data_IF_089416297266
#
_entry.id   IF_089416297266
#
_cell.length_a   1.000
_cell.length_b   1.000
_cell.length_c   1.000
_cell.angle_alpha   90.00
_cell.angle_beta   90.00
_cell.angle_gamma   90.00
#
_symmetry.space_group_name_H-M   'P 1'
#
loop_
_entity.id
_entity.type
_entity.pdbx_description
1 polymer ?
#
# COMPACT_ATOMS: atom_id res chain seq x y z
N UNK A 1 46.05 -12.90 -13.78
CA UNK A 1 45.05 -14.17 -13.88
C UNK A 1 45.03 -15.07 -12.32
N UNK A 2 44.45 -14.05 -11.59
CA UNK A 2 43.82 -14.92 -10.11
C UNK A 2 42.60 -14.47 -10.04
N UNK A 3 41.60 -15.30 -10.33
CA UNK A 3 40.48 -15.18 -10.52
C UNK A 3 39.33 -14.98 -9.00
N UNK A 4 39.15 -13.41 -8.59
CA UNK A 4 37.86 -13.52 -7.44
C UNK A 4 37.08 -14.81 -7.33
N UNK A 5 36.79 -15.52 -6.62
CA UNK A 5 36.26 -16.26 -6.50
C UNK A 5 34.40 -15.50 -5.49
N UNK A 6 33.70 -15.70 -6.75
CA UNK A 6 32.55 -15.45 -6.25
C UNK A 6 31.86 -16.48 -5.53
N UNK A 7 31.39 -16.11 -3.90
CA UNK A 7 30.76 -16.93 -3.13
C UNK A 7 29.74 -17.16 -3.16
N UNK A 8 28.81 -18.09 -3.79
CA UNK A 8 27.77 -19.18 -3.79
C UNK A 8 26.53 -18.25 -3.33
N UNK A 9 25.60 -18.11 -4.10
CA UNK A 9 24.51 -17.76 -3.74
C UNK A 9 23.15 -18.62 -3.76
N UNK A 10 23.66 -19.54 -2.66
CA UNK A 10 23.00 -21.18 -2.66
C UNK A 10 22.82 -21.73 -1.31
N UNK A 11 23.18 -20.62 -0.60
CA UNK A 11 22.94 -21.14 0.89
C UNK A 11 21.81 -21.03 1.42
N UNK A 12 21.36 -21.73 2.58
CA UNK A 12 19.58 -20.91 2.98
C UNK A 12 20.43 -20.10 4.06
N UNK A 13 19.99 -18.78 4.27
CA UNK A 13 20.06 -17.75 5.14
C UNK A 13 20.29 -18.28 6.26
N UNK A 14 21.44 -18.29 7.37
CA UNK A 14 21.25 -18.27 8.45
C UNK A 14 20.30 -17.92 9.37
N UNK A 15 19.80 -18.86 9.78
CA UNK A 15 18.41 -18.20 11.02
C UNK A 15 18.89 -18.53 12.31
N UNK A 16 18.45 -17.79 13.47
CA UNK A 16 18.26 -17.65 14.86
C UNK A 16 17.41 -17.90 15.25
N UNK A 17 17.62 -18.88 16.42
CA UNK A 17 17.13 -19.72 17.03
C UNK A 17 16.11 -18.87 17.77
N UNK A 18 15.12 -19.17 18.66
CA UNK A 18 13.98 -18.26 20.08
C UNK A 18 15.25 -17.57 20.68
N UNK A 19 15.90 -18.57 21.36
CA UNK A 19 16.99 -18.19 22.78
C UNK A 19 18.19 -17.76 22.24
N UNK A 20 18.02 -17.01 21.14
CA UNK A 20 19.72 -16.27 20.69
C UNK A 20 19.37 -15.14 19.60
N UNK A 21 18.20 -14.66 20.21
CA UNK A 21 18.09 -13.59 19.62
C UNK A 21 18.49 -11.90 20.87
N UNK A 22 18.57 -11.08 20.02
CA UNK A 22 19.41 -9.94 20.64
C UNK A 22 18.60 -8.89 20.91
N UNK A 23 18.58 -8.25 22.02
CA UNK A 23 17.34 -6.91 22.19
C UNK A 23 17.99 -5.86 21.50
N UNK A 24 17.07 -5.19 20.58
CA UNK A 24 17.23 -3.99 20.00
C UNK A 24 16.96 -4.09 18.43
N UNK A 25 17.37 -5.72 18.47
CA UNK A 25 17.30 -6.24 16.82
C UNK A 25 16.00 -6.18 16.58
N UNK A 26 15.66 -6.40 14.99
CA UNK A 26 14.48 -6.38 14.18
C UNK A 26 14.56 -7.61 13.33
N UNK A 27 14.01 -8.99 13.56
CA UNK A 27 13.88 -9.91 12.94
C UNK A 27 12.57 -10.58 12.16
N UNK A 28 12.82 -11.04 11.00
CA UNK A 28 11.23 -11.54 10.25
C UNK A 28 10.95 -12.98 10.83
N UNK A 29 9.94 -13.25 11.57
CA UNK A 29 9.38 -14.60 11.67
C UNK A 29 9.21 -15.90 11.29
N UNK A 30 9.78 -16.32 11.13
CA UNK A 30 9.45 -17.94 10.56
C UNK A 30 9.31 -19.13 11.77
N UNK A 31 8.05 -19.87 11.28
CA UNK A 31 7.46 -20.76 11.81
C UNK A 31 7.66 -21.89 11.38
N UNK A 32 7.84 -22.91 12.38
CA UNK A 32 7.30 -24.58 12.06
C UNK A 32 6.27 -24.58 12.62
N UNK A 33 4.88 -25.43 12.38
CA UNK A 33 3.72 -25.79 12.70
C UNK A 33 3.65 -27.31 12.74
N UNK A 34 3.15 -27.80 13.76
CA UNK A 34 2.17 -29.32 14.16
C UNK A 34 1.24 -29.39 12.72
N UNK A 35 1.04 -28.49 11.95
CA UNK A 35 -0.08 -28.24 10.74
C UNK A 35 1.08 -28.73 9.34
N UNK A 36 1.99 -28.86 9.36
CA UNK A 36 2.80 -29.12 8.25
C UNK A 36 3.66 -27.97 7.63
N UNK A 37 3.26 -26.93 8.04
CA UNK A 37 4.27 -25.20 7.96
C UNK A 37 5.53 -25.46 8.25
N UNK A 38 6.70 -25.85 7.56
CA UNK A 38 8.04 -26.02 7.96
C UNK A 38 8.93 -24.75 6.98
N UNK A 39 9.35 -23.96 8.56
CA UNK A 39 10.39 -22.83 8.37
C UNK A 39 9.64 -22.07 7.42
N UNK A 40 8.61 -21.66 7.64
CA UNK A 40 7.45 -20.87 6.84
C UNK A 40 8.09 -19.76 7.35
N UNK A 41 8.13 -18.65 6.04
CA UNK A 41 8.14 -16.79 6.91
C UNK A 41 6.49 -16.66 6.60
N UNK A 42 6.24 -15.98 8.05
CA UNK A 42 5.47 -15.40 8.37
C UNK A 42 4.96 -14.22 7.78
N UNK A 43 6.25 -13.11 7.37
CA UNK A 43 6.17 -11.80 7.08
C UNK A 43 6.60 -10.61 8.21
N UNK A 44 6.16 -11.08 9.04
CA UNK A 44 5.87 -10.16 10.38
C UNK A 44 7.52 -9.61 11.05
N UNK A 45 7.61 -8.66 11.11
CA UNK A 45 8.86 -7.95 11.41
C UNK A 45 8.56 -7.40 13.28
N UNK A 46 9.48 -7.80 13.99
CA UNK A 46 9.31 -7.71 15.27
C UNK A 46 10.63 -7.46 16.01
N UNK A 47 10.32 -6.31 16.78
CA UNK A 47 11.98 -5.89 17.20
C UNK A 47 11.70 -6.63 19.13
N UNK A 48 13.40 -7.36 19.58
CA UNK A 48 13.47 -7.85 20.30
C UNK A 48 12.93 -6.52 21.73
N UNK A 49 12.15 -6.57 22.50
CA UNK A 49 12.18 -5.51 23.57
C UNK A 49 12.91 -5.76 24.68
N UNK A 50 13.01 -7.00 25.13
CA UNK A 50 13.31 -7.79 26.24
C UNK A 50 13.27 -9.39 26.54
N UNK A 51 13.11 -9.70 27.92
CA UNK A 51 13.15 -11.43 27.79
C UNK A 51 12.52 -11.53 29.46
N UNK A 52 11.02 -12.39 29.28
CA UNK A 52 10.70 -13.12 30.31
C UNK A 52 11.51 -14.18 30.82
N UNK A 53 12.14 -14.58 31.76
CA UNK A 53 13.25 -15.22 32.02
C UNK A 53 13.74 -15.64 30.50
N UNK A 54 13.56 -17.06 29.79
CA UNK A 54 14.62 -17.00 28.77
C UNK A 54 13.75 -16.87 27.67
N UNK A 55 12.88 -16.22 27.59
CA UNK A 55 11.37 -16.11 26.70
C UNK A 55 11.74 -14.65 25.86
N UNK A 56 12.24 -14.87 24.83
CA UNK A 56 11.75 -13.21 24.16
C UNK A 56 10.40 -12.69 23.89
N UNK A 57 10.43 -11.15 24.43
CA UNK A 57 9.55 -10.19 23.86
C UNK A 57 9.47 -9.77 23.09
N UNK A 58 8.44 -8.84 22.38
CA UNK A 58 8.97 -8.56 21.03
C UNK A 58 7.71 -7.64 21.14
N UNK A 59 8.12 -6.12 20.37
CA UNK A 59 7.23 -5.35 19.67
C UNK A 59 7.19 -5.30 18.39
N UNK A 60 5.66 -5.98 18.10
CA UNK A 60 4.95 -5.67 16.52
C UNK A 60 5.84 -4.47 15.79
N UNK A 61 6.53 -4.24 14.69
CA UNK A 61 7.02 -3.54 13.67
C UNK A 61 6.04 -3.62 12.46
N UNK A 62 5.77 -4.50 11.54
CA UNK A 62 5.15 -4.18 10.28
C UNK A 62 5.08 -5.47 9.75
N UNK A 63 4.10 -5.95 8.93
CA UNK A 63 4.32 -6.81 8.09
C UNK A 63 4.60 -6.58 6.86
N UNK A 64 5.76 -7.19 6.69
CA UNK A 64 6.36 -6.83 4.99
C UNK A 64 5.48 -6.72 3.77
N UNK A 65 5.26 -6.00 3.01
CA UNK A 65 4.37 -5.71 1.92
C UNK A 65 3.22 -5.27 1.95
N UNK A 66 2.33 -4.96 3.70
CA UNK A 66 1.56 -4.05 3.26
C UNK A 66 1.74 -3.01 3.53
N UNK A 67 0.75 -2.22 2.31
CA UNK A 67 0.81 -1.16 2.10
C UNK A 67 -0.24 0.11 2.89
N UNK A 68 -1.49 -0.97 2.68
CA UNK A 68 -2.77 -0.25 3.12
C UNK A 68 -3.48 -1.22 3.94
N UNK A 69 -3.96 -1.05 5.04
CA UNK A 69 -5.10 -1.98 5.90
C UNK A 69 -5.58 -1.29 6.61
N UNK A 70 -7.09 -1.92 6.79
CA UNK A 70 -7.90 -0.65 7.96
C UNK A 70 -8.31 -1.54 8.67
N UNK A 71 -8.76 -2.87 8.44
CA UNK A 71 -9.46 -3.88 8.93
C UNK A 71 -8.18 -4.96 9.23
N UNK A 72 -8.98 -6.63 8.53
CA UNK A 72 -8.00 -7.65 8.06
C UNK A 72 -7.76 -7.39 7.01
N UNK A 73 -7.69 -6.74 6.17
CA UNK A 73 -7.39 -6.39 5.00
C UNK A 73 -6.13 -5.81 4.75
N UNK A 74 -5.19 -6.40 4.00
CA UNK A 74 -3.63 -6.24 3.62
C UNK A 74 -3.37 -6.27 2.19
N UNK A 75 -3.62 -4.84 1.56
CA UNK A 75 -2.95 -4.69 -0.11
C UNK A 75 -1.54 -4.35 0.33
N UNK A 76 -0.78 -4.95 -0.81
CA UNK A 76 0.36 -4.54 -1.25
C UNK A 76 0.71 -3.49 -2.44
N UNK A 77 2.02 -3.03 -2.31
CA UNK A 77 2.33 -2.27 -3.40
C UNK A 77 1.95 -2.71 -5.22
N UNK A 78 2.21 -3.90 -5.11
CA UNK A 78 1.63 -4.54 -6.50
C UNK A 78 0.35 -4.98 -6.69
N UNK A 79 -0.66 -5.21 -5.72
CA UNK A 79 -2.35 -5.00 -5.94
C UNK A 79 -2.81 -3.49 -6.30
N UNK A 80 -1.66 -2.63 -5.42
CA UNK A 80 -2.31 -1.63 -5.56
C UNK A 80 -1.83 -0.76 -6.95
N UNK A 81 -1.08 -0.82 -7.76
CA UNK A 81 -0.45 -0.60 -8.24
C UNK A 81 -1.54 -1.34 -9.75
N UNK A 82 -1.89 -3.07 -9.75
CA UNK A 82 -2.31 -3.46 -10.44
C UNK A 82 -4.02 -2.82 -10.43
N UNK A 83 -4.69 -2.60 -9.28
CA UNK A 83 -5.53 -1.95 -9.36
C UNK A 83 -5.89 -0.52 -10.12
N UNK A 84 -4.46 0.70 -9.80
CA UNK A 84 -4.39 1.74 -10.83
C UNK A 84 -4.82 1.63 -12.57
N UNK A 85 -3.57 0.67 -12.67
CA UNK A 85 -3.38 0.47 -14.06
C UNK A 85 -5.21 0.29 -14.26
N UNK A 86 -5.88 -1.04 -13.89
CA UNK A 86 -7.21 -0.84 -14.43
C UNK A 86 -8.28 -0.14 -14.41
N UNK A 87 -7.79 0.81 -13.56
CA UNK A 87 -8.91 1.82 -13.44
C UNK A 87 -8.58 3.26 -14.46
N UNK A 88 -7.27 2.72 -14.55
CA UNK A 88 -6.89 4.25 -15.46
C UNK A 88 -7.45 3.76 -16.92
N UNK A 89 -7.78 2.42 -17.43
CA UNK A 89 -8.14 2.08 -18.85
C UNK A 89 -9.54 2.79 -18.99
N UNK A 90 -10.65 3.49 -18.05
CA UNK A 90 -11.71 3.92 -17.95
C UNK A 90 -11.02 5.71 -18.75
N UNK A 91 -10.33 5.63 -18.40
CA UNK A 91 -9.41 7.28 -18.75
C UNK A 91 -8.88 7.38 -20.03
N UNK A 92 -8.97 6.54 -20.52
CA UNK A 92 -7.91 6.78 -21.83
C UNK A 92 -8.87 7.15 -23.23
N UNK A 93 -10.86 7.04 -22.56
CA UNK A 93 -11.80 7.55 -23.79
C UNK A 93 -11.38 8.94 -23.66
N UNK A 94 -11.29 9.59 -22.76
CA UNK A 94 -11.16 10.95 -21.97
C UNK A 94 -9.49 11.66 -22.43
N UNK A 95 -8.71 10.56 -23.20
CA UNK A 95 -7.73 10.99 -23.37
C UNK A 95 -6.52 11.79 -22.06
N UNK A 96 -6.76 11.12 -20.87
CA UNK A 96 -6.74 11.39 -19.80
C UNK A 96 -5.83 10.47 -19.14
N UNK A 97 -4.57 10.18 -18.41
CA UNK A 97 -3.71 9.69 -17.75
C UNK A 97 -2.97 10.22 -16.30
N UNK A 98 -3.11 9.16 -15.90
CA UNK A 98 -2.72 9.43 -14.02
C UNK A 98 -1.28 9.35 -14.16
N UNK A 99 -0.84 10.80 -14.28
CA UNK A 99 0.56 11.14 -14.11
C UNK A 99 1.34 10.29 -13.18
N UNK A 100 0.62 10.67 -11.62
CA UNK A 100 1.45 10.24 -10.21
C UNK A 100 0.33 9.47 -9.16
N UNK A 101 0.13 9.14 -8.50
CA UNK A 101 -0.23 8.55 -7.51
C UNK A 101 0.31 8.34 -5.82
N UNK A 102 -0.52 8.52 -4.59
CA UNK A 102 -0.37 8.08 -3.58
C UNK A 102 -1.42 7.96 -2.45
N UNK A 103 -1.39 7.08 -2.08
CA UNK A 103 -2.42 6.41 -0.77
C UNK A 103 -2.00 6.43 0.48
N UNK A 104 -3.03 6.63 1.06
CA UNK A 104 -3.95 6.75 2.47
C UNK A 104 -4.77 5.75 3.27
N UNK A 105 -4.64 5.26 4.42
CA UNK A 105 -5.81 4.41 4.81
C UNK A 105 -6.51 5.54 6.07
N UNK A 106 -7.73 6.26 5.70
CA UNK A 106 -8.74 7.14 6.50
C UNK A 106 -9.34 5.97 7.40
N UNK A 107 -8.87 6.59 8.39
CA UNK A 107 -9.77 5.87 9.39
C UNK A 107 -10.06 7.33 10.53
N UNK A 108 -10.53 8.56 10.12
CA UNK A 108 -11.46 9.43 11.04
C UNK A 108 -12.91 8.80 11.02
N UNK A 109 -13.30 7.96 10.10
CA UNK A 109 -15.01 7.69 10.03
C UNK A 109 -14.73 6.60 9.91
N UNK A 110 -15.81 5.61 10.58
CA UNK A 110 -16.25 4.45 11.06
C UNK A 110 -16.70 4.38 9.91
N UNK A 111 -17.55 3.28 8.83
CA UNK A 111 -15.86 2.62 8.49
C UNK A 111 -14.58 3.00 7.96
N UNK A 112 -13.87 3.10 8.65
CA UNK A 112 -12.56 3.77 7.49
C UNK A 112 -12.48 3.45 6.51
N UNK A 113 -11.79 3.96 5.26
CA UNK A 113 -11.68 3.57 4.25
C UNK A 113 -10.37 3.92 2.99
N UNK A 114 -10.25 3.54 1.81
CA UNK A 114 -9.00 3.91 1.49
C UNK A 114 -9.22 4.80 0.56
N UNK A 115 -8.27 6.10 0.53
CA UNK A 115 -7.78 7.02 -0.52
C UNK A 115 -6.96 7.15 -0.95
N UNK A 116 -7.18 7.12 -2.60
CA UNK A 116 -5.81 7.43 -3.55
C UNK A 116 -6.32 8.83 -4.04
N UNK A 117 -4.92 9.57 -3.91
CA UNK A 117 -4.38 10.40 -4.86
C UNK A 117 -4.05 10.66 -6.04
N UNK A 118 -5.05 11.09 -6.77
CA UNK A 118 -4.34 11.27 -8.31
C UNK A 118 -3.92 12.57 -9.15
N UNK A 119 -2.71 12.45 -9.33
CA UNK A 119 -2.37 14.01 -10.24
C UNK A 119 -2.94 13.17 -11.97
N UNK A 120 -3.52 14.04 -12.31
CA UNK A 120 -4.26 13.25 -14.22
C UNK A 120 -3.52 14.90 -14.84
N UNK A 121 -3.15 13.85 -16.20
CA UNK A 121 -2.91 14.64 -17.22
C UNK A 121 -3.60 14.54 -18.13
N UNK A 122 -4.64 15.85 -18.01
CA UNK A 122 -5.79 15.82 -19.12
C UNK A 122 -5.30 16.63 -20.67
N UNK A 123 -4.95 15.87 -21.66
CA UNK A 123 -5.03 16.40 -22.95
C UNK A 123 -5.95 17.25 -23.76
N UNK A 124 -6.96 17.40 -23.46
CA UNK A 124 -8.02 18.29 -23.75
C UNK A 124 -8.95 18.60 -22.40
N UNK A 125 -8.47 19.87 -21.92
CA UNK A 125 -9.61 20.13 -20.70
C UNK A 125 -10.74 20.61 -20.90
N UNK A 126 -11.33 20.37 -22.30
CA UNK A 126 -12.67 20.76 -22.37
C UNK A 126 -13.81 19.21 -22.50
N UNK A 127 -12.61 18.31 -22.36
CA UNK A 127 -13.00 16.80 -22.57
C UNK A 127 -12.45 16.05 -21.00
N UNK A 128 -12.15 16.16 -20.66
CA UNK A 128 -11.62 15.74 -18.87
C UNK A 128 -12.87 14.72 -18.84
N UNK A 129 -12.46 13.96 -18.06
CA UNK A 129 -13.49 12.86 -17.24
C UNK A 129 -14.02 13.34 -16.70
N UNK A 130 -15.74 12.77 -16.55
CA UNK A 130 -16.61 13.23 -15.44
C UNK A 130 -16.61 13.05 -14.23
N UNK A 131 -17.36 13.19 -13.50
CA UNK A 131 -17.32 12.90 -11.96
C UNK A 131 -18.12 11.60 -12.38
N UNK A 132 -19.35 11.16 -12.99
CA UNK A 132 -19.34 9.53 -12.93
C UNK A 132 -17.95 8.61 -13.36
N UNK A 133 -17.02 8.93 -14.47
CA UNK A 133 -15.91 8.28 -14.76
C UNK A 133 -15.30 8.02 -13.30
N UNK A 134 -15.09 8.58 -12.63
CA UNK A 134 -14.06 8.73 -11.81
C UNK A 134 -14.58 7.98 -10.47
N UNK A 135 -15.89 8.06 -10.30
CA UNK A 135 -16.69 7.36 -9.44
C UNK A 135 -16.48 5.77 -10.07
N UNK A 136 -16.21 5.54 -11.31
CA UNK A 136 -16.27 4.60 -11.69
C UNK A 136 -15.24 3.87 -11.72
N UNK A 137 -14.34 4.68 -11.76
CA UNK A 137 -12.78 4.55 -11.47
C UNK A 137 -12.46 3.79 -10.22
N UNK A 138 -12.79 4.42 -8.93
CA UNK A 138 -12.91 4.03 -8.22
C UNK A 138 -13.81 2.85 -7.86
N UNK A 139 -14.75 2.45 -8.32
CA UNK A 139 -15.57 0.60 -8.00
C UNK A 139 -14.30 0.09 -8.87
N UNK A 140 -13.37 0.16 -10.22
CA UNK A 140 -12.88 -0.66 -10.92
C UNK A 140 -11.64 -0.97 -10.03
N UNK A 141 -10.99 -0.29 -9.17
CA UNK A 141 -10.20 -0.60 -7.91
C UNK A 141 -10.46 -1.58 -7.27
N UNK A 142 -11.82 -1.05 -6.97
CA UNK A 142 -12.59 -1.78 -5.58
C UNK A 142 -11.99 -3.21 -5.68
N UNK A 143 -12.70 -3.81 -7.46
CA UNK A 143 -12.83 -4.80 -8.33
C UNK A 143 -11.49 -5.69 -8.33
N UNK A 144 -10.65 -4.69 -8.34
CA UNK A 144 -9.31 -5.50 -8.64
C UNK A 144 -8.20 -6.00 -7.44
N UNK A 145 -8.87 -5.23 -6.10
CA UNK A 145 -8.32 -5.72 -5.07
C UNK A 145 -8.47 -6.96 -4.53
N UNK A 146 -7.84 -7.29 -3.45
CA UNK A 146 -8.28 -8.74 -3.12
C UNK A 146 -9.18 -9.08 -2.35
N UNK A 147 -9.63 -10.37 -2.37
CA UNK A 147 -10.83 -10.95 -1.88
C UNK A 147 -10.77 -10.32 -0.26
N UNK A 148 -9.44 -10.57 0.39
CA UNK A 148 -9.93 -9.52 1.75
C UNK A 148 -10.72 -8.09 2.26
N UNK A 149 -10.38 -7.39 0.66
CA UNK A 149 -10.85 -6.23 0.66
C UNK A 149 -11.87 -6.19 0.28
N UNK A 150 -12.75 -7.33 -0.31
CA UNK A 150 -13.90 -7.01 -1.36
C UNK A 150 -14.88 -7.63 -0.17
N UNK A 151 -13.96 -8.72 0.56
CA UNK A 151 -15.15 -9.06 1.15
C UNK A 151 -15.60 -8.18 2.83
N UNK A 152 -14.70 -7.13 3.61
CA UNK A 152 -14.59 -6.61 4.44
C UNK A 152 -15.59 -5.11 3.71
N UNK A 153 -15.49 -4.83 2.31
CA UNK A 153 -16.03 -3.80 1.70
C UNK A 153 -17.89 -4.26 1.73
N UNK A 154 -18.19 -5.71 1.70
CA UNK A 154 -19.32 -6.27 1.53
C UNK A 154 -19.75 -6.62 3.11
N UNK A 155 -19.45 -6.46 3.80
CA UNK A 155 -19.20 -6.89 5.40
C UNK A 155 -19.41 -5.30 6.27
N UNK A 156 -19.40 -4.27 5.23
CA UNK A 156 -19.43 -3.12 5.96
C UNK A 156 -17.86 -2.64 6.90
N UNK A 157 -17.41 -3.50 6.69
CA UNK A 157 -16.38 -3.14 8.17
C UNK A 157 -14.88 -1.35 7.25
N UNK A 158 -14.82 -2.15 5.83
CA UNK A 158 -14.78 -0.70 5.29
C UNK A 158 -15.47 -0.18 4.36
N UNK A 159 -15.04 1.24 4.40
CA UNK A 159 -16.13 2.74 3.98
C UNK A 159 -15.31 2.43 1.92
N UNK A 160 -16.61 3.16 1.07
CA UNK A 160 -16.04 3.01 -0.02
C UNK A 160 -14.44 3.94 -0.08
N UNK A 161 -13.82 3.33 -1.16
CA UNK A 161 -12.71 3.87 -2.05
C UNK A 161 -13.18 5.36 -2.42
N UNK A 162 -12.14 6.08 -2.04
CA UNK A 162 -12.43 7.64 -2.54
C UNK A 162 -10.89 7.91 -3.21
N UNK A 163 -11.26 8.61 -4.79
CA UNK A 163 -10.30 9.10 -5.55
C UNK A 163 -10.44 10.79 -5.36
N UNK A 164 -9.69 10.85 -4.63
CA UNK A 164 -8.53 12.56 -4.50
C UNK A 164 -8.43 12.95 -5.88
N UNK A 165 -8.89 14.00 -6.73
CA UNK A 165 -7.76 14.15 -7.71
C UNK A 165 -7.21 15.61 -7.37
N UNK A 166 -5.59 15.75 -7.43
CA UNK A 166 -5.25 16.84 -7.12
C UNK A 166 -4.81 17.79 -8.21
N UNK A 167 -4.24 18.91 -8.71
CA UNK A 167 -3.61 19.95 -9.01
C UNK A 167 -2.80 19.30 -9.38
N UNK A 168 -2.52 19.75 -11.26
CA UNK A 168 -1.33 19.61 -11.81
C UNK A 168 0.14 20.30 -11.24
N UNK A 169 1.04 19.73 -10.73
CA UNK A 169 2.24 19.99 -10.12
C UNK A 169 2.69 19.57 -8.37
N UNK A 170 1.39 19.01 -8.22
CA UNK A 170 0.95 18.39 -6.71
C UNK A 170 2.02 17.88 -6.30
N UNK A 171 2.32 16.78 -6.98
CA UNK A 171 3.53 16.07 -6.79
C UNK A 171 5.06 16.57 -6.86
N UNK A 172 5.12 17.16 -7.70
CA UNK A 172 6.75 18.00 -7.75
C UNK A 172 6.68 18.89 -6.44
N UNK A 173 5.37 19.91 -6.29
CA UNK A 173 5.76 20.07 -4.46
C UNK A 173 5.97 19.00 -3.62
N UNK A 174 5.49 18.30 -3.20
CA UNK A 174 5.80 17.09 -2.52
C UNK A 174 7.19 16.62 -2.26
N UNK A 175 7.74 16.60 -3.93
CA UNK A 175 9.29 16.55 -3.80
C UNK A 175 9.87 17.02 -3.63
N UNK A 176 9.61 18.62 -3.81
CA UNK A 176 10.55 19.67 -3.25
C UNK A 176 10.13 19.57 -1.78
N UNK A 177 9.29 19.44 -0.91
CA UNK A 177 9.15 19.35 0.68
C UNK A 177 9.67 17.73 0.74
N UNK A 178 10.20 17.20 0.20
CA UNK A 178 10.87 16.04 0.79
C UNK A 178 12.40 16.13 0.69
N UNK A 179 12.49 16.91 -0.33
CA UNK A 179 13.93 17.31 -0.76
C UNK A 179 14.44 18.40 0.52
N UNK A 180 13.66 19.31 1.13
CA UNK A 180 13.69 20.01 2.04
C UNK A 180 14.17 19.82 3.46
N UNK A 181 13.89 18.07 3.45
CA UNK A 181 13.62 17.38 4.67
C UNK A 181 14.48 16.30 4.75
N UNK A 182 15.86 16.61 3.58
CA UNK A 182 16.88 15.74 3.26
C UNK A 182 16.62 14.77 2.63
N UNK A 183 15.66 14.37 1.79
CA UNK A 183 16.02 13.74 0.39
C UNK A 183 16.43 14.05 -0.47
N UNK A 184 17.60 12.83 -1.06
CA UNK A 184 18.48 12.94 -2.43
C UNK A 184 18.19 12.99 -3.57
N UNK A 185 17.81 14.35 -4.15
CA UNK A 185 16.60 14.62 -5.49
C UNK A 185 17.27 13.31 -6.47
N UNK A 186 17.89 12.92 -6.52
CA UNK A 186 18.16 11.76 -7.52
C UNK A 186 17.58 10.51 -7.37
N UNK A 187 17.43 10.04 -6.26
CA UNK A 187 16.65 8.82 -5.63
C UNK A 187 15.25 8.81 -5.22
N UNK A 188 14.92 10.07 -4.77
CA UNK A 188 13.67 10.51 -4.72
C UNK A 188 13.09 9.68 -5.28
N UNK A 189 11.64 9.10 -5.09
CA UNK A 189 10.27 8.24 -5.42
C UNK A 189 9.12 8.96 -4.72
N UNK A 190 7.93 9.23 -5.61
CA UNK A 190 6.88 9.48 -4.61
C UNK A 190 6.42 8.11 -3.89
N UNK A 191 6.28 8.14 -2.50
CA UNK A 191 5.94 7.26 -1.89
C UNK A 191 4.24 6.58 -1.91
N UNK A 192 4.20 5.56 -2.01
CA UNK A 192 2.84 4.78 -2.75
C UNK A 192 2.15 4.99 -1.73
N UNK A 193 2.02 4.91 -0.45
CA UNK A 193 1.25 5.28 0.58
C UNK A 193 2.10 6.42 1.74
N UNK A 194 1.07 7.81 2.26
CA UNK A 194 1.79 8.07 3.21
C UNK A 194 1.04 8.37 4.30
N UNK A 195 1.73 8.67 5.54
CA UNK A 195 1.03 8.67 7.07
C UNK A 195 1.44 9.32 7.90
N UNK A 196 2.23 10.33 7.25
CA UNK A 196 2.66 11.68 8.08
C UNK A 196 2.15 12.51 7.58
N UNK A 197 1.51 13.24 9.10
CA UNK A 197 0.26 14.63 9.09
C UNK A 197 0.55 16.00 8.03
N UNK A 198 1.57 16.43 7.81
CA UNK A 198 1.99 17.16 6.93
C UNK A 198 2.04 17.35 5.51
N UNK A 199 2.32 15.96 5.50
CA UNK A 199 2.49 15.25 3.65
C UNK A 199 0.50 15.20 3.14
N UNK A 200 -0.17 15.22 4.48
CA UNK A 200 -1.48 14.37 4.16
C UNK A 200 -1.95 16.07 3.81
N UNK A 201 -1.64 17.08 4.45
CA UNK A 201 -2.32 18.25 4.76
C UNK A 201 -2.20 18.84 3.33
N UNK A 202 -0.63 18.90 3.19
CA UNK A 202 -0.14 19.41 1.51
C UNK A 202 -1.21 19.26 0.27
N UNK A 203 -1.21 17.73 0.21
CA UNK A 203 -2.19 16.57 -0.27
C UNK A 203 -3.70 17.16 -0.53
N UNK A 204 -4.27 17.26 0.79
CA UNK A 204 -5.47 17.81 1.36
C UNK A 204 -5.71 19.58 0.90
N UNK A 205 -4.62 20.12 0.98
CA UNK A 205 -5.00 21.45 -0.22
C UNK A 205 -4.89 21.90 -1.46
N UNK A 206 -4.37 20.79 -2.19
CA UNK A 206 -4.35 20.74 -3.19
C UNK A 206 -5.30 19.92 -4.54
N UNK A 207 -6.08 19.12 -3.35
CA UNK A 207 -7.38 18.49 -4.00
C UNK A 207 -8.54 19.01 -4.96
N UNK A 208 -8.87 19.05 -6.17
CA UNK A 208 -9.60 19.47 -7.01
C UNK A 208 -11.01 19.00 -6.69
N UNK A 209 -11.13 17.82 -6.69
CA UNK A 209 -12.25 16.94 -5.77
C UNK A 209 -11.94 15.75 -5.59
N UNK A 210 -13.35 15.34 -5.10
CA UNK A 210 -13.01 13.71 -4.47
C UNK A 210 -14.36 13.22 -4.94
N UNK A 211 -14.11 11.78 -5.27
CA UNK A 211 -15.32 10.63 -5.79
C UNK A 211 -15.36 9.51 -4.99
N UNK A 212 -16.36 9.06 -4.85
CA UNK A 212 -16.80 7.69 -4.23
C UNK A 212 -16.92 6.15 -4.94
N UNK A 213 -16.65 5.28 -4.56
CA UNK A 213 -17.00 3.91 -5.19
C UNK A 213 -18.99 4.17 -5.06
N UNK A 214 -19.49 3.80 -6.48
CA UNK A 214 -20.87 4.12 -6.79
C UNK A 214 -21.54 2.44 -5.89
N UNK A 215 -21.18 1.77 -6.16
CA UNK A 215 -21.18 0.16 -5.32
C UNK A 215 -20.06 -0.96 -4.95
N UNK A 216 -21.07 -1.59 -4.03
CA UNK A 216 -20.27 -2.69 -3.50
C UNK A 216 -19.27 -3.57 -4.91
N UNK A 217 -17.52 -3.81 -4.29
CA UNK A 217 -17.43 -4.78 -5.29
C UNK A 217 -17.85 -6.48 -5.21
N UNK A 218 -18.03 -6.93 -6.62
CA UNK A 218 -18.51 -8.27 -6.25
C UNK A 218 -17.16 -9.67 -5.05
N UNK A 219 -17.98 -10.17 -4.54
CA UNK A 219 -17.26 -10.79 -3.69
C UNK A 219 -18.05 -12.06 -3.55
N UNK A 220 -17.87 -13.21 -3.77
CA UNK A 220 -18.72 -14.74 -3.09
C UNK A 220 -17.90 -15.74 -2.59
N UNK A 221 -18.37 -16.31 -1.49
CA UNK A 221 -17.78 -16.96 -0.38
C UNK A 221 -16.86 -18.25 -1.01
N UNK A 222 -17.09 -18.70 -2.68
CA UNK A 222 -16.42 -19.24 -3.37
C UNK A 222 -15.29 -18.92 -3.93
N UNK A 223 -14.10 -20.13 -2.92
CA UNK A 223 -13.15 -19.85 -3.83
C UNK A 223 -12.82 -20.57 -5.10
N UNK A 224 -12.51 -19.89 -6.18
CA UNK A 224 -12.40 -20.45 -7.74
C UNK A 224 -11.04 -21.15 -7.55
N UNK A 225 -11.79 -22.32 -7.16
CA UNK A 225 -10.76 -23.82 -7.52
C UNK A 225 -9.74 -23.37 -8.58
#
# INVERSE_FOLDING_TARGET
DSSAQDSSRDSPPRLVDLADLEVGKEYELIVTTYAGLCRYRVGDILRVTGFHNAAPQFRFIRRKNVLLSIDFDKTDESELQQAIENASVLLKEFNTSVVEYTSYADTKQIPGHYVIYWELFVKDAANGPTDEVLSQCCFQMEESLNVVYRQCRVADSIGPLEIRVVKNGTFEELMDYAISRGASINQYKVPRCVSFTPIMELLDSRVVSKHFSPALPHWTPERRR
#
